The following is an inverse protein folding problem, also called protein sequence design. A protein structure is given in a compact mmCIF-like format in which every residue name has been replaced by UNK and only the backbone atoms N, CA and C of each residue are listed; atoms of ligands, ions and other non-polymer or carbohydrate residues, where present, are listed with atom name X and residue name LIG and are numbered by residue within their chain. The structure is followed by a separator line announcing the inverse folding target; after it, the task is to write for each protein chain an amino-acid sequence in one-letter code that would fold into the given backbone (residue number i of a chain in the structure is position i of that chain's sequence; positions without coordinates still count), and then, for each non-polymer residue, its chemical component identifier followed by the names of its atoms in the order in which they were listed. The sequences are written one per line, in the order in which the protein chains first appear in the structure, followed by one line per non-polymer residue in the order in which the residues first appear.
data_IF_599762605170
#
_entry.id   IF_599762605170
#
_cell.length_a   1.000
_cell.length_b   1.000
_cell.length_c   1.000
_cell.angle_alpha   90.00
_cell.angle_beta   90.00
_cell.angle_gamma   90.00
#
_symmetry.space_group_name_H-M   'P 1'
#
loop_
_entity.id
_entity.type
_entity.pdbx_description
1 polymer ?
#
# COMPACT_ATOMS: atom_id res chain seq x y z
N UNK A 1 8.60 24.45 -9.66
CA UNK A 1 8.62 23.48 -8.86
C UNK A 1 7.58 22.89 -9.10
N UNK A 2 7.39 21.74 -9.43
CA UNK A 2 6.26 20.95 -9.78
C UNK A 2 5.45 20.23 -8.44
N UNK A 3 4.62 20.70 -7.92
CA UNK A 3 4.07 20.04 -7.04
C UNK A 3 4.02 18.43 -6.89
N UNK A 4 4.24 17.95 -5.91
CA UNK A 4 4.77 16.34 -5.53
C UNK A 4 3.15 16.26 -5.07
N UNK A 5 2.82 14.82 -5.64
CA UNK A 5 1.65 14.09 -6.05
C UNK A 5 1.06 13.92 -4.50
N UNK A 6 0.05 14.21 -4.19
CA UNK A 6 -0.25 14.48 -2.65
C UNK A 6 -0.46 12.59 -2.23
N UNK A 7 -0.63 12.03 -1.15
CA UNK A 7 -0.51 10.83 -0.77
C UNK A 7 -2.12 10.77 -0.17
N UNK A 8 -3.02 10.08 -0.49
CA UNK A 8 -4.52 9.55 0.09
C UNK A 8 -4.34 8.41 0.65
N UNK A 9 -4.78 8.28 1.95
CA UNK A 9 -4.79 7.21 2.63
C UNK A 9 -6.59 7.05 3.19
N UNK A 10 -6.72 5.58 3.06
CA UNK A 10 -8.21 4.95 2.85
C UNK A 10 -8.34 3.97 3.75
N UNK A 11 -9.42 3.22 4.73
CA UNK A 11 -8.77 1.83 4.78
C UNK A 11 -10.12 0.86 3.38
N UNK A 12 -9.87 -0.13 3.45
CA UNK A 12 -10.55 -1.22 2.06
C UNK A 12 -11.66 -0.92 2.35
N UNK A 13 -12.75 -0.55 3.49
CA UNK A 13 -14.16 0.02 3.55
C UNK A 13 -14.43 1.32 2.69
N UNK A 14 -13.51 1.99 2.53
CA UNK A 14 -13.69 3.15 1.70
C UNK A 14 -13.32 3.08 0.68
N UNK A 15 -13.09 2.01 -0.27
CA UNK A 15 -12.28 1.99 -1.34
C UNK A 15 -13.31 1.69 -2.07
N UNK A 16 -14.05 2.26 -3.36
CA UNK A 16 -15.14 1.80 -4.42
C UNK A 16 -14.56 0.57 -5.19
N UNK A 17 -15.41 -0.41 -5.77
CA UNK A 17 -14.98 -0.89 -7.00
C UNK A 17 -14.34 -0.39 -7.99
N UNK A 18 -14.07 0.69 -8.34
CA UNK A 18 -13.83 1.35 -9.46
C UNK A 18 -12.14 1.66 -8.67
N UNK A 19 -12.13 2.09 -7.60
CA UNK A 19 -10.50 2.34 -7.02
C UNK A 19 -9.92 0.85 -7.21
N UNK A 20 -10.94 0.02 -6.12
CA UNK A 20 -9.91 -1.50 -6.19
C UNK A 20 -9.41 -2.22 -7.65
N UNK A 21 -10.12 -1.61 -8.73
CA UNK A 21 -9.78 -2.32 -10.25
C UNK A 21 -8.25 -1.22 -10.79
N UNK A 22 -8.49 -0.50 -10.36
CA UNK A 22 -7.47 0.63 -10.81
C UNK A 22 -5.68 0.14 -9.93
N UNK A 23 -6.65 0.28 -9.06
CA UNK A 23 -5.35 -0.52 -7.90
C UNK A 23 -4.69 -1.89 -8.53
N UNK A 24 -5.51 -2.71 -8.71
CA UNK A 24 -5.01 -4.30 -9.00
C UNK A 24 -4.47 -4.13 -10.75
N UNK A 25 -4.92 -2.99 -11.83
CA UNK A 25 -4.18 -2.79 -12.56
C UNK A 25 -2.57 -2.55 -12.30
N UNK A 26 -2.51 -1.34 -11.95
CA UNK A 26 -1.34 -0.86 -11.61
C UNK A 26 -0.44 -1.81 -10.83
N UNK A 27 -0.74 -3.06 -9.87
CA UNK A 27 -0.29 -4.22 -9.33
C UNK A 27 -0.13 -5.10 -10.61
N UNK A 28 -0.72 -5.44 -10.89
CA UNK A 28 -0.88 -6.26 -12.33
C UNK A 28 0.75 -6.23 -13.49
N UNK A 29 0.65 -4.66 -13.55
CA UNK A 29 1.60 -3.75 -14.35
C UNK A 29 2.82 -3.61 -13.90
N UNK A 30 3.06 -3.62 -12.47
CA UNK A 30 4.32 -3.17 -11.89
C UNK A 30 4.69 -4.54 -11.51
N UNK A 31 4.18 -5.67 -11.40
CA UNK A 31 4.60 -6.83 -11.24
C UNK A 31 4.80 -8.22 -11.98
N UNK A 32 4.42 -7.48 -13.24
CA UNK A 32 4.30 -7.97 -14.50
C UNK A 32 3.83 -9.72 -14.65
N UNK A 33 2.58 -9.67 -13.91
CA UNK A 33 1.56 -10.43 -14.02
C UNK A 33 2.01 -11.25 -13.21
N UNK A 34 2.86 -11.25 -12.05
CA UNK A 34 3.23 -12.15 -10.85
C UNK A 34 2.71 -11.31 -9.77
N UNK A 35 2.00 -11.53 -9.29
CA UNK A 35 0.55 -10.68 -8.39
C UNK A 35 -0.76 -11.49 -8.39
N UNK A 36 -0.66 -12.50 -7.74
CA UNK A 36 -1.93 -13.31 -7.75
C UNK A 36 -3.33 -12.67 -7.02
N UNK A 37 -4.54 -13.34 -7.00
CA UNK A 37 -5.68 -13.30 -6.16
C UNK A 37 -4.98 -13.49 -4.82
N UNK A 38 -4.08 -14.54 -4.41
CA UNK A 38 -3.91 -14.97 -3.19
C UNK A 38 -3.22 -13.12 -2.43
N UNK A 39 -2.31 -12.52 -3.59
CA UNK A 39 -1.54 -11.32 -2.72
C UNK A 39 -2.43 -10.50 -3.11
N UNK A 40 -3.37 -10.44 -3.92
CA UNK A 40 -4.57 -9.04 -4.06
C UNK A 40 -5.11 -9.32 -1.98
N UNK A 41 -5.70 -10.65 -2.08
CA UNK A 41 -6.45 -10.77 -0.57
C UNK A 41 -5.32 -10.46 0.17
N UNK A 42 -4.62 -10.41 0.30
CA UNK A 42 -3.56 -10.47 1.82
C UNK A 42 -3.51 -8.89 1.69
N UNK A 43 -3.82 -7.98 0.52
CA UNK A 43 -3.52 -6.16 0.90
C UNK A 43 -4.78 -5.82 1.41
N UNK A 44 -5.87 -6.43 1.78
CA UNK A 44 -7.27 -6.48 2.04
C UNK A 44 -7.45 -6.29 3.52
N UNK A 45 -8.51 -5.60 4.03
CA UNK A 45 -8.66 -5.41 5.42
C UNK A 45 -8.09 -4.40 6.58
N UNK A 46 -7.23 -3.29 5.52
CA UNK A 46 -6.48 -2.23 6.00
C UNK A 46 -6.29 -0.94 5.45
N UNK A 47 -5.02 -0.33 5.90
CA UNK A 47 -5.42 1.18 5.29
C UNK A 47 -4.05 0.70 3.86
N UNK A 48 -4.66 1.97 2.38
CA UNK A 48 -4.51 2.02 1.22
C UNK A 48 -3.69 3.47 1.50
N UNK A 49 -2.47 3.05 1.10
CA UNK A 49 -2.17 4.99 0.99
C UNK A 49 -2.13 4.82 -1.03
N UNK A 50 -2.58 6.02 -1.44
CA UNK A 50 -2.44 5.76 -3.13
C UNK A 50 -1.94 7.04 -3.45
N UNK A 51 -0.85 7.05 -4.30
CA UNK A 51 -0.62 8.40 -5.26
C UNK A 51 -0.86 8.45 -6.56
N UNK A 52 -1.63 9.67 -6.81
CA UNK A 52 -2.04 9.77 -8.30
C UNK A 52 -1.56 11.31 -8.55
N UNK A 53 -1.22 11.26 -10.03
CA UNK A 53 -0.32 12.40 -10.60
C UNK A 53 -1.48 13.37 -10.78
N UNK A 54 -1.21 14.15 -11.54
CA UNK A 54 -2.19 15.44 -11.73
C UNK A 54 -3.62 15.14 -12.96
N UNK A 55 -2.88 14.20 -13.45
CA UNK A 55 -4.41 13.49 -14.38
C UNK A 55 -5.05 12.90 -13.42
N UNK A 56 -4.53 12.44 -12.61
CA UNK A 56 -5.42 11.47 -11.58
C UNK A 56 -5.02 9.84 -11.79
N UNK A 57 -4.20 9.90 -12.85
CA UNK A 57 -4.03 8.40 -12.98
C UNK A 57 -3.53 7.94 -11.49
N UNK A 58 -3.85 7.09 -11.20
CA UNK A 58 -2.97 6.01 -10.16
C UNK A 58 -1.52 5.50 -10.52
N UNK A 59 -0.48 6.03 -9.58
CA UNK A 59 1.09 5.81 -9.89
C UNK A 59 1.70 5.32 -8.69
N UNK A 60 1.19 5.15 -7.45
CA UNK A 60 1.54 3.93 -6.87
C UNK A 60 0.89 3.76 -5.89
N UNK A 61 0.94 2.79 -5.29
CA UNK A 61 0.33 2.39 -4.02
C UNK A 61 1.03 1.11 -3.28
N UNK A 62 0.85 1.24 -1.77
CA UNK A 62 1.09 0.19 -0.71
C UNK A 62 -0.45 0.02 0.43
N UNK A 63 -0.22 -0.81 1.07
CA UNK A 63 -1.45 -1.33 2.07
C UNK A 63 -0.55 -2.01 3.41
N UNK A 64 -1.25 -2.04 4.03
CA UNK A 64 -0.85 -2.11 5.79
C UNK A 64 -2.29 -2.70 6.57
N UNK A 65 -2.01 -4.13 6.69
CA UNK A 65 -2.80 -4.29 7.22
C UNK A 65 -3.12 -5.24 8.36
N UNK A 66 -3.30 -5.92 9.25
CA UNK A 66 -3.16 -6.20 10.69
C UNK A 66 -3.07 -7.59 10.96
N UNK A 67 -1.73 -8.21 11.41
CA UNK A 67 -1.40 -9.42 11.50
C UNK A 67 -1.37 -9.88 12.87
N UNK A 68 -0.77 -10.65 13.40
CA UNK A 68 -0.80 -11.30 14.87
C UNK A 68 0.76 -12.21 15.01
N UNK A 69 2.31 -11.45 15.56
CA UNK A 69 3.34 -12.34 15.33
C UNK A 69 3.66 -12.77 16.51
N UNK A 70 3.68 -14.01 16.91
CA UNK A 70 4.32 -14.25 18.13
C UNK A 70 5.77 -14.24 18.19
N UNK A 71 6.34 -13.78 19.33
CA UNK A 71 7.63 -13.26 19.85
C UNK A 71 7.73 -13.32 20.89
N UNK A 72 8.49 -14.79 21.67
CA UNK A 72 8.78 -14.32 22.90
C UNK A 72 7.42 -14.79 23.82
N UNK A 73 6.57 -15.75 23.16
CA UNK A 73 5.65 -16.27 23.51
C UNK A 73 4.28 -14.88 23.88
N UNK A 74 4.76 -13.93 23.50
CA UNK A 74 3.50 -12.74 23.42
C UNK A 74 3.09 -12.86 22.09
N UNK A 75 2.22 -12.47 21.74
CA UNK A 75 1.54 -12.40 20.34
C UNK A 75 1.24 -10.74 19.99
N UNK A 76 1.87 -10.30 19.46
CA UNK A 76 2.39 -8.91 18.98
C UNK A 76 1.17 -8.54 17.95
N UNK A 77 1.00 -7.02 17.69
CA UNK A 77 -0.25 -6.69 17.14
C UNK A 77 0.75 -5.80 15.97
N UNK A 78 0.84 -6.53 14.94
CA UNK A 78 1.39 -5.82 13.82
C UNK A 78 1.32 -5.29 12.49
N UNK A 79 1.36 -3.86 12.05
CA UNK A 79 0.97 -3.64 10.57
C UNK A 79 2.11 -4.27 9.70
N UNK A 80 1.34 -5.34 8.78
CA UNK A 80 1.66 -5.61 7.71
C UNK A 80 1.94 -4.80 6.31
N UNK A 81 2.79 -4.74 5.94
CA UNK A 81 2.72 -4.22 4.68
C UNK A 81 2.77 -5.09 3.43
N UNK A 82 1.98 -4.53 2.66
CA UNK A 82 1.33 -5.37 1.59
C UNK A 82 1.44 -4.68 0.60
N UNK A 83 1.45 -5.15 -0.83
CA UNK A 83 1.27 -4.63 -2.41
C UNK A 83 1.77 -3.43 -2.65
N UNK A 84 3.18 -3.26 -2.21
CA UNK A 84 3.52 -1.54 -2.44
C UNK A 84 3.94 -2.35 -3.87
N UNK A 85 3.68 -0.59 -5.05
CA UNK A 85 3.71 -0.41 -6.41
C UNK A 85 4.28 0.95 -6.64
N UNK A 86 4.86 0.72 -7.72
CA UNK A 86 5.11 2.34 -8.30
C UNK A 86 4.98 1.48 -9.62
N UNK A 87 3.95 2.45 -10.82
CA UNK A 87 3.72 2.42 -12.06
C UNK A 87 5.17 2.31 -12.59
N UNK A 88 5.25 1.42 -13.84
CA UNK A 88 6.10 1.54 -14.62
C UNK A 88 6.24 3.24 -15.18
N UNK A 89 7.61 2.90 -15.49
CA UNK A 89 7.93 4.64 -16.23
C UNK A 89 8.15 5.92 -15.16
N UNK A 90 7.35 5.50 -13.87
CA UNK A 90 7.26 6.39 -12.85
C UNK A 90 8.28 6.32 -11.74
N UNK A 91 8.95 5.00 -11.93
CA UNK A 91 10.27 4.49 -10.89
C UNK A 91 11.23 5.42 -10.70
N UNK A 92 11.85 5.59 -9.55
CA UNK A 92 13.19 6.62 -9.06
C UNK A 92 12.72 7.69 -8.99
N UNK A 93 11.37 8.35 -8.89
CA UNK A 93 10.80 9.33 -8.08
C UNK A 93 10.35 9.84 -6.85
N UNK A 94 10.84 8.80 -6.35
CA UNK A 94 10.35 8.91 -4.58
C UNK A 94 9.42 8.84 -4.55
N UNK A 95 8.49 8.12 -5.23
CA UNK A 95 6.90 7.80 -5.13
C UNK A 95 6.74 6.46 -3.25
N UNK A 96 7.82 5.73 -4.10
CA UNK A 96 8.12 4.17 -3.31
C UNK A 96 7.95 4.93 -1.63
N UNK A 97 9.31 5.79 -1.32
CA UNK A 97 9.11 6.33 -0.01
C UNK A 97 8.14 7.31 0.30
N UNK A 98 7.58 7.97 -0.20
CA UNK A 98 6.29 8.87 0.28
C UNK A 98 4.84 7.77 0.04
N UNK A 99 4.77 6.50 -0.15
CA UNK A 99 3.75 5.68 0.06
C UNK A 99 4.36 4.99 1.23
N UNK A 100 5.62 4.50 1.48
CA UNK A 100 6.21 4.03 2.87
C UNK A 100 6.40 4.74 4.03
N UNK A 101 6.25 6.29 3.69
CA UNK A 101 6.67 7.20 4.75
C UNK A 101 4.72 7.21 5.04
N UNK A 102 3.51 7.32 4.44
CA UNK A 102 2.50 7.09 4.79
C UNK A 102 1.62 6.12 5.70
N UNK A 103 2.51 4.90 5.48
CA UNK A 103 2.36 3.58 5.91
C UNK A 103 3.09 3.49 7.84
N UNK A 104 4.06 3.88 7.11
CA UNK A 104 4.67 4.08 8.78
C UNK A 104 3.99 4.78 9.43
N UNK A 105 3.38 5.81 9.25
CA UNK A 105 2.71 6.58 10.01
C UNK A 105 1.49 5.87 10.74
N UNK A 106 0.62 4.74 9.77
CA UNK A 106 -0.35 4.24 10.63
C UNK A 106 0.05 2.59 11.42
N UNK A 107 1.46 2.57 11.09
CA UNK A 107 2.33 1.58 11.89
C UNK A 107 2.54 2.61 12.91
N UNK A 108 3.05 3.69 13.42
CA UNK A 108 3.53 4.28 15.02
C UNK A 108 2.03 4.74 15.58
N UNK A 109 0.73 4.67 14.57
CA UNK A 109 -0.30 5.10 15.30
C UNK A 109 -0.79 4.14 15.91
N UNK A 110 -1.24 2.62 15.41
CA UNK A 110 -1.98 1.41 15.58
C UNK A 110 -0.94 0.15 15.39
N UNK A 111 0.17 0.00 15.75
CA UNK A 111 0.86 -1.29 16.03
C UNK A 111 2.11 -1.02 16.34
N UNK A 112 2.21 -2.59 17.27
CA UNK A 112 3.50 -2.30 18.05
C UNK A 112 4.83 -2.21 17.16
N UNK A 113 4.87 -3.04 15.65
CA UNK A 113 5.64 -2.50 14.53
C UNK A 113 4.80 -2.91 13.46
N UNK A 114 6.03 -2.76 12.70
CA UNK A 114 5.87 -2.66 10.91
C UNK A 114 6.18 -3.73 10.67
N UNK A 115 5.80 -4.87 9.64
CA UNK A 115 6.89 -6.06 8.74
C UNK A 115 6.37 -6.15 7.75
N UNK A 116 7.44 -6.87 7.34
CA UNK A 116 7.12 -7.56 5.31
C UNK A 116 7.73 -8.21 5.33
N UNK A 117 7.43 -8.91 4.08
CA UNK A 117 8.46 -10.13 3.67
C UNK A 117 7.94 -10.36 1.99
#
# INVERSE_FOLDING_TARGET
MTELPAVHAAHTFELTAAVRDEIRTLLDSAFEGDFGDDDWEHSLGGVHALVRDTGGLLIAHGSIVQRRVLHDGRSLRVGYVEAVAVRPGRRRQGLGHRVMGALERVVDGAYEFGALS
#
